data_IF_097044804385
#
_entry.id   IF_097044804385
#
_cell.length_a   1.000
_cell.length_b   1.000
_cell.length_c   1.000
_cell.angle_alpha   90.00
_cell.angle_beta   90.00
_cell.angle_gamma   90.00
#
_symmetry.space_group_name_H-M   'P 1'
#
loop_
_entity.id
_entity.type
_entity.pdbx_description
1 polymer ?
#
# COMPACT_ATOMS: atom_id res chain seq x y z
N UNK A 1 68.86 7.27 56.11
CA UNK A 1 68.45 7.94 54.85
C UNK A 1 68.51 7.56 53.83
N UNK A 2 67.64 7.06 53.15
CA UNK A 2 67.90 5.78 52.00
C UNK A 2 65.98 5.43 51.36
N UNK A 3 64.97 5.83 52.12
CA UNK A 3 63.67 5.87 51.74
C UNK A 3 62.93 6.64 50.97
N UNK A 4 63.34 8.19 51.18
CA UNK A 4 62.62 9.04 50.32
C UNK A 4 63.02 8.85 48.87
N UNK A 5 63.67 8.05 48.09
CA UNK A 5 63.81 8.03 46.60
C UNK A 5 62.83 6.93 45.81
N UNK A 6 62.25 6.15 46.66
CA UNK A 6 61.05 5.37 45.91
C UNK A 6 59.68 6.21 45.53
N UNK A 7 59.68 6.78 46.97
CA UNK A 7 58.72 7.69 47.03
C UNK A 7 58.06 8.57 46.08
N UNK A 8 59.18 9.53 45.04
CA UNK A 8 59.38 10.53 44.33
C UNK A 8 58.60 9.93 42.89
N UNK A 9 60.05 8.97 42.59
CA UNK A 9 59.37 7.69 41.26
C UNK A 9 57.96 7.54 41.44
N UNK A 10 57.24 7.12 42.38
CA UNK A 10 55.81 5.97 42.71
C UNK A 10 54.91 7.48 41.77
N UNK A 11 55.00 9.09 42.43
CA UNK A 11 54.49 9.38 42.80
C UNK A 11 54.66 10.03 40.91
N UNK A 12 55.79 10.06 40.38
CA UNK A 12 55.91 10.77 38.85
C UNK A 12 55.08 9.75 37.91
N UNK A 13 55.42 8.33 38.47
CA UNK A 13 54.76 7.26 37.62
C UNK A 13 52.78 7.87 37.76
N UNK A 14 52.27 7.60 38.75
CA UNK A 14 51.28 8.10 38.75
C UNK A 14 50.70 8.96 38.09
N UNK A 15 51.09 10.45 38.24
CA UNK A 15 51.31 11.56 37.56
C UNK A 15 51.18 11.25 35.70
N UNK A 16 51.90 10.41 35.20
CA UNK A 16 52.03 10.13 33.90
C UNK A 16 51.38 9.24 33.86
N UNK A 17 50.56 8.10 33.99
CA UNK A 17 49.18 7.28 33.83
C UNK A 17 47.75 8.27 34.03
N UNK A 18 48.11 9.19 34.93
CA UNK A 18 46.75 10.34 34.43
C UNK A 18 46.73 10.66 33.33
N UNK A 19 48.00 11.43 32.88
CA UNK A 19 48.34 12.03 31.92
C UNK A 19 48.01 11.42 30.52
N UNK A 20 48.36 10.12 30.34
CA UNK A 20 47.83 8.94 28.99
C UNK A 20 46.70 8.68 29.34
N UNK A 21 46.05 8.25 30.54
CA UNK A 21 44.60 8.11 30.17
C UNK A 21 44.00 9.20 30.25
N UNK A 22 44.13 10.70 30.34
CA UNK A 22 43.07 11.83 30.01
C UNK A 22 43.43 11.85 28.20
N UNK A 23 44.85 11.77 27.96
CA UNK A 23 45.54 12.37 26.08
C UNK A 23 44.50 11.25 25.78
N UNK A 24 44.11 9.88 26.00
CA UNK A 24 43.24 8.98 25.23
C UNK A 24 41.92 9.20 25.49
N UNK A 25 41.82 9.41 26.42
CA UNK A 25 40.09 10.10 26.66
C UNK A 25 39.96 11.35 25.44
N UNK A 26 40.45 11.90 25.45
CA UNK A 26 40.57 13.05 24.48
C UNK A 26 40.51 12.87 22.89
N UNK A 27 41.57 12.27 22.85
CA UNK A 27 41.34 11.23 21.75
C UNK A 27 40.28 10.49 20.90
N UNK A 28 39.49 9.71 22.06
CA UNK A 28 38.36 9.11 21.54
C UNK A 28 37.26 9.96 21.46
N UNK A 29 36.90 11.00 22.47
CA UNK A 29 35.80 12.53 22.36
C UNK A 29 36.35 13.09 21.06
N UNK A 30 37.08 13.21 20.67
CA UNK A 30 37.81 13.85 18.89
C UNK A 30 36.98 13.35 18.71
N UNK A 31 37.68 11.59 18.41
CA UNK A 31 37.15 10.55 17.49
C UNK A 31 35.75 10.16 16.80
N UNK A 32 34.82 10.48 17.94
CA UNK A 32 33.08 10.52 17.80
C UNK A 32 32.81 11.84 17.66
N UNK A 33 33.40 13.01 17.65
CA UNK A 33 32.45 13.74 17.39
C UNK A 33 32.93 14.67 15.75
N UNK A 34 33.70 13.56 14.90
CA UNK A 34 33.64 13.40 13.71
C UNK A 34 33.41 12.50 13.16
N UNK A 35 32.24 11.55 13.27
CA UNK A 35 31.29 11.22 12.61
C UNK A 35 30.04 11.98 12.08
N UNK A 36 30.02 12.97 11.02
CA UNK A 36 29.73 13.67 9.78
C UNK A 36 28.69 12.08 9.56
N UNK A 37 27.30 12.65 10.53
CA UNK A 37 26.56 11.17 9.70
C UNK A 37 26.22 11.78 8.02
N UNK A 38 26.10 11.25 7.53
CA UNK A 38 25.68 11.14 5.68
C UNK A 38 24.31 11.54 6.25
N UNK A 39 23.85 12.59 5.69
CA UNK A 39 22.20 12.85 5.48
C UNK A 39 21.88 11.89 4.50
N UNK A 40 20.82 11.32 5.38
CA UNK A 40 20.00 9.97 4.92
C UNK A 40 19.34 10.44 3.49
N UNK A 41 18.87 10.15 2.28
CA UNK A 41 18.28 10.29 1.30
C UNK A 41 17.10 9.35 1.52
N UNK A 42 15.77 10.49 1.38
CA UNK A 42 13.94 10.09 1.26
C UNK A 42 13.62 10.60 -0.09
N UNK A 43 12.47 9.28 -0.42
CA UNK A 43 11.87 9.33 -1.33
C UNK A 43 10.50 9.12 -1.57
N UNK A 44 9.61 10.10 -1.65
CA UNK A 44 8.35 10.15 -1.98
C UNK A 44 7.52 10.01 -3.42
N UNK A 45 7.00 9.01 -3.54
CA UNK A 45 6.26 8.90 -5.01
C UNK A 45 4.99 9.00 -5.09
N UNK A 46 4.51 9.86 -5.78
CA UNK A 46 3.14 10.09 -6.86
C UNK A 46 2.88 10.01 -7.53
N UNK A 47 1.53 8.91 -8.04
CA UNK A 47 1.28 8.48 -9.21
C UNK A 47 -0.15 8.81 -9.29
N UNK A 48 -0.76 9.64 -10.92
CA UNK A 48 -1.62 10.19 -11.23
C UNK A 48 -1.80 10.06 -12.51
N UNK A 49 -2.45 9.37 -13.29
CA UNK A 49 -2.96 9.46 -14.95
C UNK A 49 -1.87 9.20 -15.25
N UNK A 50 -1.00 7.82 -15.23
CA UNK A 50 0.06 7.08 -15.61
C UNK A 50 1.00 8.27 -15.57
N UNK A 51 1.16 9.08 -14.84
CA UNK A 51 2.45 10.28 -14.74
C UNK A 51 2.79 9.89 -13.10
N UNK A 52 4.71 9.20 -12.97
CA UNK A 52 4.68 9.21 -11.65
C UNK A 52 5.75 10.31 -11.60
N UNK A 53 5.34 10.90 -10.21
CA UNK A 53 6.22 12.01 -9.52
C UNK A 53 6.82 11.54 -8.39
N UNK A 54 8.34 11.94 -8.79
CA UNK A 54 9.41 11.18 -7.79
C UNK A 54 9.87 13.14 -6.74
N UNK A 55 9.42 12.98 -5.47
CA UNK A 55 10.34 13.72 -4.91
C UNK A 55 11.12 13.73 -3.90
N UNK A 56 12.79 13.81 -4.58
CA UNK A 56 13.63 13.34 -2.94
C UNK A 56 14.00 14.34 -2.40
N UNK A 57 14.09 14.00 -1.17
CA UNK A 57 14.13 14.67 0.55
C UNK A 57 15.48 14.58 0.80
N UNK A 58 16.49 15.81 1.37
CA UNK A 58 17.56 15.02 2.43
C UNK A 58 17.65 16.04 3.90
N UNK A 59 17.02 15.41 4.76
CA UNK A 59 16.84 15.64 6.20
C UNK A 59 15.14 16.65 6.02
N UNK A 60 14.08 15.94 4.88
CA UNK A 60 13.20 17.31 5.32
C UNK A 60 12.98 17.69 3.77
N UNK A 61 13.90 18.44 3.63
CA UNK A 61 14.21 19.39 2.39
C UNK A 61 14.19 18.60 0.78
N UNK A 62 13.86 19.58 -0.24
CA UNK A 62 13.74 18.92 -1.42
C UNK A 62 15.63 19.08 -2.15
N UNK A 63 16.31 18.16 -2.78
CA UNK A 63 17.06 18.19 -3.31
C UNK A 63 17.25 18.10 -4.93
N UNK A 64 17.82 19.65 -5.15
CA UNK A 64 17.89 19.92 -6.55
C UNK A 64 18.85 18.94 -6.84
N UNK A 65 19.01 18.92 -8.56
CA UNK A 65 20.01 18.64 -9.26
C UNK A 65 21.03 17.08 -8.98
N UNK A 66 19.35 16.34 -8.19
CA UNK A 66 19.84 14.42 -8.16
C UNK A 66 19.73 14.10 -9.01
N UNK A 67 20.42 12.78 -9.81
CA UNK A 67 20.35 12.19 -11.20
C UNK A 67 19.83 10.86 -10.56
N UNK A 68 18.79 10.46 -11.35
CA UNK A 68 17.77 9.56 -11.16
C UNK A 68 17.95 8.56 -12.40
N UNK A 69 18.03 7.52 -12.37
CA UNK A 69 18.20 6.35 -13.25
C UNK A 69 16.38 5.73 -13.03
N UNK A 70 16.26 5.19 -14.24
CA UNK A 70 14.92 4.38 -14.30
C UNK A 70 15.49 2.95 -14.65
N UNK A 71 14.86 2.14 -14.22
CA UNK A 71 15.09 0.39 -14.51
C UNK A 71 14.15 -0.02 -14.99
N UNK A 72 13.98 -1.02 -15.83
CA UNK A 72 12.61 -1.91 -15.95
C UNK A 72 12.28 -3.21 -14.65
N UNK A 73 13.56 -3.31 -14.33
CA UNK A 73 13.55 -4.75 -13.64
C UNK A 73 15.01 -4.84 -12.50
N UNK A 74 14.54 -5.77 -11.65
CA UNK A 74 15.79 -6.04 -10.85
C UNK A 74 17.30 -6.45 -11.41
N UNK A 75 17.09 -6.86 -12.80
CA UNK A 75 18.38 -6.93 -13.58
C UNK A 75 18.97 -5.67 -14.36
N UNK A 76 18.70 -4.15 -13.45
CA UNK A 76 19.31 -2.95 -13.90
C UNK A 76 18.82 -2.95 -15.51
N UNK A 77 18.00 -3.01 -16.37
CA UNK A 77 17.66 -3.10 -17.45
C UNK A 77 17.02 -1.45 -17.86
N UNK A 78 18.35 -0.56 -18.20
CA UNK A 78 17.42 1.06 -18.28
C UNK A 78 16.30 0.70 -18.96
N UNK A 79 15.63 1.34 -18.56
CA UNK A 79 14.40 1.82 -18.96
C UNK A 79 14.12 3.61 -19.58
N UNK A 80 15.00 4.52 -18.83
CA UNK A 80 14.77 5.61 -18.96
C UNK A 80 16.02 6.44 -19.31
N UNK A 81 16.44 7.28 -19.88
CA UNK A 81 17.69 8.65 -19.87
C UNK A 81 17.83 8.91 -18.63
N UNK A 82 19.11 9.38 -18.10
CA UNK A 82 18.72 10.19 -16.88
C UNK A 82 18.06 11.27 -16.92
N UNK A 83 17.62 11.23 -15.46
CA UNK A 83 16.75 12.39 -15.38
C UNK A 83 17.04 13.23 -13.72
N UNK A 84 16.88 14.81 -14.21
CA UNK A 84 17.51 15.80 -13.01
C UNK A 84 16.73 16.13 -12.24
N UNK A 85 16.57 16.08 -10.86
CA UNK A 85 15.76 17.17 -9.86
C UNK A 85 15.74 18.46 -10.18
N UNK A 86 14.27 19.06 -10.49
CA UNK A 86 14.40 20.48 -10.44
C UNK A 86 14.56 20.59 -8.99
N UNK A 87 14.07 22.27 -8.94
CA UNK A 87 13.91 23.23 -7.53
C UNK A 87 13.68 22.78 -6.42
N UNK A 88 12.39 21.96 -7.08
CA UNK A 88 11.36 21.34 -5.76
C UNK A 88 11.99 19.78 -5.52
N UNK A 89 13.13 19.02 -6.19
CA UNK A 89 13.42 17.89 -5.94
C UNK A 89 12.58 16.85 -6.58
N UNK A 90 12.51 17.61 -7.86
CA UNK A 90 11.18 16.65 -8.30
C UNK A 90 11.63 16.38 -9.58
N UNK A 91 11.05 15.07 -10.28
CA UNK A 91 11.12 14.62 -11.50
C UNK A 91 9.66 13.79 -11.64
N UNK A 92 9.59 14.26 -13.21
CA UNK A 92 8.14 13.74 -13.97
C UNK A 92 8.44 12.53 -14.97
N UNK A 93 8.00 11.33 -14.98
CA UNK A 93 7.78 10.75 -15.87
C UNK A 93 6.51 9.87 -16.23
N UNK A 94 6.47 9.48 -17.67
CA UNK A 94 5.17 8.85 -18.27
C UNK A 94 5.84 7.39 -17.76
N UNK A 95 4.73 6.46 -17.60
CA UNK A 95 4.96 5.01 -16.92
C UNK A 95 3.38 4.57 -17.59
N UNK A 96 4.25 3.61 -17.88
CA UNK A 96 3.56 1.97 -18.79
C UNK A 96 3.66 0.93 -17.93
N UNK A 97 4.62 0.80 -17.40
CA UNK A 97 4.77 -0.88 -16.18
C UNK A 97 3.93 -0.54 -15.11
N UNK A 98 4.08 -1.68 -14.27
CA UNK A 98 3.66 -2.18 -12.90
C UNK A 98 4.83 -1.28 -11.83
N UNK A 99 5.60 -2.17 -12.04
CA UNK A 99 7.04 -1.76 -10.83
C UNK A 99 8.54 -1.03 -12.26
N UNK A 100 9.08 -0.12 -11.23
CA UNK A 100 10.37 0.27 -11.58
C UNK A 100 11.08 0.46 -10.60
N UNK A 101 12.62 0.50 -10.84
CA UNK A 101 13.58 0.37 -9.96
C UNK A 101 14.30 1.81 -10.26
N UNK A 102 14.15 2.67 -9.14
CA UNK A 102 15.01 4.00 -9.20
C UNK A 102 16.39 4.09 -8.20
N UNK A 103 17.43 4.26 -9.27
CA UNK A 103 18.46 4.52 -8.60
C UNK A 103 19.30 6.12 -8.50
N UNK A 104 19.26 6.88 -7.64
CA UNK A 104 19.07 7.84 -7.28
C UNK A 104 20.55 8.31 -6.64
N UNK A 105 21.55 9.01 -7.32
CA UNK A 105 22.66 9.86 -6.80
C UNK A 105 22.85 11.28 -6.67
N UNK A 106 23.17 11.69 -5.80
CA UNK A 106 23.68 13.06 -5.09
C UNK A 106 25.13 13.04 -4.75
N UNK A 107 25.94 14.50 -4.67
CA UNK A 107 27.37 14.40 -4.44
C UNK A 107 26.96 14.37 -3.21
N UNK A 108 28.30 13.31 -2.51
CA UNK A 108 28.53 13.48 -1.27
C UNK A 108 27.28 12.24 -0.79
N UNK A 109 26.43 11.53 -0.98
CA UNK A 109 25.49 10.76 -0.35
C UNK A 109 25.89 9.25 -1.28
N UNK A 110 25.64 8.18 -0.28
CA UNK A 110 25.70 6.80 -0.92
C UNK A 110 24.39 6.82 -2.04
N UNK A 111 24.65 6.35 -2.76
CA UNK A 111 23.58 5.42 -4.21
C UNK A 111 22.36 5.10 -3.55
N UNK A 112 21.46 5.47 -3.50
CA UNK A 112 19.91 5.12 -2.84
C UNK A 112 18.95 4.01 -4.48
N UNK A 113 19.01 2.97 -4.44
CA UNK A 113 18.02 2.25 -4.94
C UNK A 113 16.43 1.90 -3.95
N UNK A 114 15.64 2.28 -4.79
CA UNK A 114 14.11 2.32 -4.62
C UNK A 114 13.40 1.76 -5.33
N UNK A 115 12.53 0.39 -4.80
CA UNK A 115 11.66 -0.01 -6.05
C UNK A 115 10.07 0.92 -5.86
N UNK A 116 9.72 1.39 -6.86
CA UNK A 116 8.95 2.20 -7.41
C UNK A 116 7.42 1.34 -7.96
N UNK A 117 6.13 1.19 -7.00
CA UNK A 117 5.36 0.73 -7.69
C UNK A 117 4.39 1.59 -7.75
N UNK A 118 3.75 1.84 -9.46
CA UNK A 118 2.62 2.73 -9.43
C UNK A 118 1.61 1.75 -9.60
N UNK A 119 1.08 1.85 -8.36
CA UNK A 119 -0.20 1.38 -7.97
C UNK A 119 -1.10 2.61 -8.52
N UNK A 120 -1.89 2.88 -9.12
CA UNK A 120 -3.01 3.73 -8.67
C UNK A 120 -3.56 3.76 -7.76
N UNK A 121 -3.38 4.18 -6.70
CA UNK A 121 -4.21 4.57 -5.39
C UNK A 121 -5.28 5.06 -5.84
N UNK A 122 -6.08 4.15 -5.73
CA UNK A 122 -7.82 4.87 -5.75
C UNK A 122 -7.76 5.95 -4.89
N UNK A 123 -8.20 7.47 -5.22
CA UNK A 123 -8.12 8.52 -4.21
C UNK A 123 -10.05 8.06 -4.20
N UNK A 124 -10.40 7.84 -3.11
CA UNK A 124 -12.34 7.35 -2.99
C UNK A 124 -12.49 8.93 -2.81
N UNK A 125 -12.99 9.37 -4.08
CA UNK A 125 -13.44 10.69 -4.04
C UNK A 125 -14.88 10.24 -3.43
N UNK A 126 -15.06 10.92 -2.07
CA UNK A 126 -16.24 10.92 -1.80
C UNK A 126 -17.53 11.21 -2.12
N UNK A 127 -18.50 10.30 -2.77
CA UNK A 127 -18.98 10.84 -3.38
C UNK A 127 -20.15 9.89 -2.44
N UNK A 128 -21.50 10.62 -1.80
CA UNK A 128 -22.33 10.27 -1.12
C UNK A 128 -23.14 9.80 -2.12
N UNK A 129 -23.25 8.79 -2.31
CA UNK A 129 -24.20 7.86 -3.54
C UNK A 129 -25.43 7.95 -2.58
N UNK A 130 -25.84 9.14 -2.43
CA UNK A 130 -27.44 9.16 -1.59
C UNK A 130 -28.52 8.07 -2.54
N UNK A 131 -28.71 7.21 -1.54
CA UNK A 131 -30.00 6.56 -2.10
C UNK A 131 -30.01 5.63 -3.43
N UNK A 132 -29.68 4.12 -3.47
CA UNK A 132 -30.53 3.34 -3.80
C UNK A 132 -32.10 2.97 -3.60
N UNK A 133 -33.29 3.80 -4.25
CA UNK A 133 -34.44 4.18 -3.35
C UNK A 133 -34.89 2.71 -4.17
N UNK A 134 -35.14 1.39 -3.65
CA UNK A 134 -35.61 0.41 -3.25
C UNK A 134 -34.85 -1.07 -4.30
N UNK A 135 -33.98 -1.28 -3.48
CA UNK A 135 -33.07 -2.10 -4.06
C UNK A 135 -31.88 -2.58 -3.14
N UNK A 136 -31.84 -3.35 -2.65
CA UNK A 136 -30.65 -4.51 -2.22
C UNK A 136 -29.23 -4.52 -2.92
N UNK A 137 -28.35 -3.47 -3.07
CA UNK A 137 -27.29 -3.46 -3.84
C UNK A 137 -25.80 -3.42 -2.87
N UNK A 138 -25.37 -4.68 -2.27
CA UNK A 138 -24.24 -4.76 -1.34
C UNK A 138 -23.41 -3.93 -1.98
N UNK A 139 -22.84 -2.79 -1.43
CA UNK A 139 -21.83 -2.32 -2.01
C UNK A 139 -20.64 -2.73 -0.58
N UNK A 140 -19.78 -3.57 -1.46
CA UNK A 140 -18.33 -4.16 -0.26
C UNK A 140 -17.05 -3.39 -1.25
N UNK A 141 -16.67 -2.89 -0.46
CA UNK A 141 -15.57 -2.24 -0.71
C UNK A 141 -13.98 -3.16 0.12
N UNK A 142 -13.71 -3.49 -1.15
CA UNK A 142 -12.44 -4.23 -0.72
C UNK A 142 -11.42 -3.77 -0.51
N UNK A 143 -10.78 -4.47 0.39
CA UNK A 143 -10.17 -3.60 1.54
C UNK A 143 -8.69 -3.38 1.02
N UNK A 144 -8.35 -4.90 0.44
CA UNK A 144 -6.83 -5.29 -0.08
C UNK A 144 -7.04 -4.32 -1.60
N UNK A 145 -8.07 -4.56 -2.80
CA UNK A 145 -7.68 -3.65 -3.71
C UNK A 145 -8.54 -2.97 -4.15
N UNK A 146 -9.21 -1.89 -2.76
CA UNK A 146 -9.97 -0.54 -2.95
C UNK A 146 -10.34 -0.25 -4.32
N UNK A 147 -11.57 -1.98 -4.39
CA UNK A 147 -12.50 -1.40 -5.57
C UNK A 147 -13.62 -1.89 -4.59
N UNK A 148 -14.80 -1.00 -5.24
CA UNK A 148 -16.27 -1.27 -4.68
C UNK A 148 -16.38 -2.53 -5.87
N UNK A 149 -17.19 -3.00 -5.43
CA UNK A 149 -17.57 -4.70 -5.70
C UNK A 149 -19.09 -4.22 -5.55
N UNK A 150 -19.87 -4.46 -6.64
CA UNK A 150 -21.13 -4.48 -7.02
C UNK A 150 -21.93 -5.80 -6.97
N UNK A 151 -22.79 -6.18 -6.67
CA UNK A 151 -23.98 -6.97 -6.56
C UNK A 151 -24.57 -5.91 -7.66
N UNK A 152 -25.02 -6.67 -9.13
CA UNK A 152 -26.06 -5.87 -9.67
C UNK A 152 -27.31 -6.38 -9.85
N UNK A 153 -27.91 -7.92 -8.81
CA UNK A 153 -28.86 -8.43 -8.84
C UNK A 153 -29.82 -7.28 -8.85
N UNK A 154 -29.62 -6.20 -8.46
CA UNK A 154 -30.85 -5.01 -8.33
C UNK A 154 -30.21 -3.76 -8.45
N UNK A 155 -29.81 -3.01 -9.40
CA UNK A 155 -28.97 -1.80 -9.69
C UNK A 155 -30.10 -1.34 -10.36
N UNK A 156 -30.74 -0.18 -9.41
CA UNK A 156 -31.91 0.95 -9.98
C UNK A 156 -31.46 2.07 -9.45
N UNK A 157 -30.82 2.40 -11.31
CA UNK A 157 -29.97 3.01 -11.84
C UNK A 157 -29.24 4.18 -11.64
N UNK A 158 -28.54 5.10 -12.10
CA UNK A 158 -27.87 6.07 -10.90
C UNK A 158 -28.46 7.24 -10.83
N UNK A 159 -28.64 7.90 -9.72
CA UNK A 159 -29.02 9.23 -9.24
C UNK A 159 -27.73 9.90 -9.30
N UNK A 160 -28.13 11.57 -9.19
CA UNK A 160 -27.16 12.17 -9.11
C UNK A 160 -28.32 13.55 -8.68
N UNK A 161 -27.08 14.11 -7.72
CA UNK A 161 -27.60 15.72 -7.80
C UNK A 161 -26.55 16.70 -8.12
N UNK A 162 -27.46 17.41 -8.76
CA UNK A 162 -26.86 18.49 -9.56
C UNK A 162 -27.54 18.60 -11.10
N UNK A 163 -25.78 19.31 -11.99
CA UNK A 163 -26.72 19.08 -13.04
C UNK A 163 -26.47 18.29 -14.29
N UNK A 164 -27.52 18.40 -14.92
CA UNK A 164 -27.98 16.95 -15.90
C UNK A 164 -26.72 16.49 -17.10
N UNK A 165 -25.99 15.79 -16.91
CA UNK A 165 -24.83 15.41 -17.98
C UNK A 165 -25.84 15.55 -19.40
N UNK A 166 -25.21 15.67 -20.29
CA UNK A 166 -25.73 15.71 -21.95
C UNK A 166 -25.44 14.28 -22.52
N UNK A 167 -24.52 13.68 -21.81
CA UNK A 167 -24.04 12.39 -22.11
C UNK A 167 -23.25 11.70 -21.53
N UNK A 168 -23.44 10.51 -20.93
CA UNK A 168 -22.88 9.20 -20.14
C UNK A 168 -22.27 8.26 -21.22
N UNK A 169 -20.89 8.19 -21.15
CA UNK A 169 -20.31 6.92 -21.50
C UNK A 169 -20.12 5.90 -20.81
N UNK A 170 -20.43 4.47 -20.75
CA UNK A 170 -20.06 3.77 -19.72
C UNK A 170 -19.05 2.79 -21.20
N UNK A 171 -17.76 2.82 -20.42
CA UNK A 171 -16.63 2.00 -21.01
C UNK A 171 -16.48 0.65 -19.86
N UNK A 172 -16.39 -0.42 -20.62
CA UNK A 172 -15.76 -2.04 -20.05
C UNK A 172 -14.56 -2.14 -20.92
N UNK A 173 -14.10 -2.26 -19.45
CA UNK A 173 -12.16 -2.81 -19.85
C UNK A 173 -11.57 -1.61 -21.28
N UNK A 174 -11.79 -0.82 -20.91
CA UNK A 174 -11.53 0.68 -21.64
C UNK A 174 -12.14 0.80 -23.46
N UNK A 175 -13.23 -0.23 -23.30
CA UNK A 175 -13.95 0.27 -24.63
C UNK A 175 -15.32 1.03 -24.29
N UNK A 176 -15.59 1.88 -25.57
CA UNK A 176 -17.03 2.12 -25.30
C UNK A 176 -17.90 1.23 -25.40
N UNK A 177 -18.86 1.19 -24.12
CA UNK A 177 -19.60 -0.40 -23.97
C UNK A 177 -20.97 0.25 -24.11
N UNK A 178 -21.74 1.28 -24.16
CA UNK A 178 -22.91 2.01 -24.04
C UNK A 178 -22.26 4.38 -24.11
N UNK A 179 -23.14 4.37 -24.54
CA UNK A 179 -23.31 5.91 -24.81
C UNK A 179 -24.72 6.16 -24.33
N UNK A 180 -25.48 7.03 -23.52
CA UNK A 180 -26.47 7.69 -23.37
C UNK A 180 -26.44 9.21 -23.37
N UNK A 181 -27.55 9.51 -24.17
CA UNK A 181 -27.20 11.46 -23.95
C UNK A 181 -28.61 11.77 -23.37
N UNK A 182 -29.27 12.53 -23.59
CA UNK A 182 -29.95 13.94 -22.97
C UNK A 182 -31.19 13.22 -23.64
N UNK A 183 -30.90 13.05 -25.09
CA UNK A 183 -32.34 12.57 -25.70
C UNK A 183 -32.56 11.06 -25.68
N UNK A 184 -31.89 10.22 -25.03
CA UNK A 184 -31.67 9.08 -25.01
C UNK A 184 -32.40 8.07 -23.99
N UNK A 185 -32.15 8.91 -22.86
CA UNK A 185 -32.49 8.43 -21.47
C UNK A 185 -32.20 8.51 -19.96
N UNK A 186 -31.65 10.06 -20.49
CA UNK A 186 -31.28 10.67 -18.89
C UNK A 186 -32.35 11.49 -18.88
N UNK A 187 -33.36 11.31 -17.86
CA UNK A 187 -34.64 12.01 -17.73
C UNK A 187 -34.47 12.89 -16.08
N UNK A 188 -34.65 14.05 -16.17
CA UNK A 188 -34.74 14.79 -14.96
C UNK A 188 -36.20 13.94 -13.92
N UNK A 189 -35.66 13.41 -12.62
CA UNK A 189 -36.34 12.78 -11.92
C UNK A 189 -37.53 13.79 -11.61
N UNK A 190 -38.58 13.21 -11.14
CA UNK A 190 -39.74 14.41 -11.27
C UNK A 190 -40.16 14.49 -9.63
N UNK A 191 -39.24 13.92 -8.77
CA UNK A 191 -39.17 14.01 -7.40
C UNK A 191 -38.42 14.99 -6.64
N UNK A 192 -37.47 14.63 -6.91
CA UNK A 192 -35.64 15.52 -6.32
C UNK A 192 -35.36 16.11 -7.19
N UNK A 193 -34.63 17.10 -7.52
CA UNK A 193 -33.35 17.64 -8.33
C UNK A 193 -32.37 16.64 -9.10
N UNK A 194 -32.39 15.79 -9.39
CA UNK A 194 -31.80 14.46 -9.54
C UNK A 194 -31.86 14.08 -10.80
N UNK A 195 -31.09 13.44 -12.12
CA UNK A 195 -31.18 13.03 -12.84
C UNK A 195 -31.33 11.21 -12.42
N UNK A 196 -31.10 10.75 -13.66
CA UNK A 196 -31.45 9.25 -13.76
C UNK A 196 -31.19 8.56 -14.83
N UNK A 197 -30.44 7.63 -14.97
CA UNK A 197 -30.33 6.54 -16.04
C UNK A 197 -30.95 5.47 -16.22
N UNK A 198 -31.67 5.18 -16.82
CA UNK A 198 -32.65 4.12 -17.15
C UNK A 198 -32.05 2.81 -16.40
N UNK A 199 -33.05 1.76 -15.80
CA UNK A 199 -32.86 0.70 -14.55
C UNK A 199 -32.39 -0.83 -15.79
N UNK A 200 -32.26 -0.47 -17.04
CA UNK A 200 -31.78 -1.45 -17.78
C UNK A 200 -30.17 -1.69 -18.41
N UNK A 201 -29.61 -0.04 -17.89
CA UNK A 201 -28.23 -0.14 -18.41
C UNK A 201 -27.21 -0.68 -18.08
N UNK A 202 -27.58 -1.72 -16.71
CA UNK A 202 -26.60 -3.08 -16.58
C UNK A 202 -27.31 -4.19 -16.26
N UNK A 203 -28.39 -4.69 -16.90
CA UNK A 203 -29.09 -6.12 -16.93
C UNK A 203 -28.46 -6.68 -17.70
N UNK A 204 -27.93 -8.02 -17.35
CA UNK A 204 -26.95 -8.74 -17.32
C UNK A 204 -25.50 -9.02 -17.73
N UNK A 205 -24.72 -7.88 -16.84
CA UNK A 205 -23.95 -7.09 -17.15
C UNK A 205 -22.66 -8.52 -17.10
N UNK A 206 -21.48 -8.76 -17.77
CA UNK A 206 -20.62 -10.07 -17.76
C UNK A 206 -19.50 -8.83 -16.88
N UNK A 207 -18.77 -10.06 -15.96
CA UNK A 207 -18.01 -9.59 -15.33
C UNK A 207 -16.83 -8.55 -15.97
N UNK A 208 -15.82 -7.40 -15.52
CA UNK A 208 -15.21 -6.79 -16.33
C UNK A 208 -14.65 -5.35 -15.08
N UNK A 209 -13.96 -4.47 -15.77
CA UNK A 209 -13.79 -3.64 -15.60
C UNK A 209 -14.71 -2.11 -15.85
N UNK A 210 -15.63 -1.53 -15.38
CA UNK A 210 -16.22 -0.50 -16.08
C UNK A 210 -15.75 1.11 -15.70
N UNK A 211 -16.06 1.64 -16.30
CA UNK A 211 -15.88 3.38 -16.08
C UNK A 211 -16.82 4.40 -16.61
N UNK A 212 -17.35 4.89 -15.84
CA UNK A 212 -18.94 5.75 -16.49
C UNK A 212 -17.98 7.12 -16.44
N UNK A 213 -18.38 7.89 -17.33
CA UNK A 213 -17.88 8.90 -17.54
C UNK A 213 -19.26 9.79 -18.17
N UNK A 214 -19.05 10.95 -16.83
CA UNK A 214 -20.19 12.16 -17.21
C UNK A 214 -19.69 13.04 -18.21
N UNK A 215 -19.96 14.01 -19.13
CA UNK A 215 -20.02 14.96 -19.86
C UNK A 215 -20.82 16.02 -20.16
N UNK A 216 -20.89 17.07 -19.69
CA UNK A 216 -22.08 18.26 -19.45
C UNK A 216 -21.23 19.31 -20.61
N UNK A 217 -21.63 19.42 -21.45
CA UNK A 217 -21.45 20.87 -22.25
C UNK A 217 -19.75 20.58 -23.03
N UNK A 218 -20.02 19.17 -23.13
CA UNK A 218 -18.92 18.83 -23.64
C UNK A 218 -17.14 18.45 -22.72
N UNK A 219 -17.95 18.94 -21.62
CA UNK A 219 -16.57 18.66 -20.89
C UNK A 219 -16.79 17.35 -19.98
N UNK A 220 -15.74 16.41 -19.82
CA UNK A 220 -15.73 15.03 -19.12
C UNK A 220 -16.01 15.85 -17.04
N UNK A 221 -17.12 15.71 -16.41
CA UNK A 221 -17.80 16.29 -15.45
C UNK A 221 -17.37 15.45 -14.10
N UNK A 222 -17.53 13.93 -14.32
CA UNK A 222 -17.11 13.09 -13.43
C UNK A 222 -16.73 11.56 -14.15
N UNK A 223 -15.75 11.28 -13.56
CA UNK A 223 -15.34 9.67 -13.67
C UNK A 223 -15.46 8.79 -12.61
N UNK A 224 -16.26 7.41 -13.01
CA UNK A 224 -16.68 6.42 -12.09
C UNK A 224 -15.98 5.23 -12.62
N UNK A 225 -15.27 4.72 -11.78
CA UNK A 225 -14.97 3.05 -11.76
C UNK A 225 -14.82 2.08 -10.95
N UNK A 226 -15.44 1.03 -11.23
CA UNK A 226 -16.10 -0.02 -10.43
C UNK A 226 -15.51 -1.18 -11.38
N UNK A 227 -15.29 -2.60 -10.37
CA UNK A 227 -14.94 -3.80 -11.20
C UNK A 227 -16.55 -4.90 -10.51
N UNK A 228 -17.12 -5.32 -11.82
CA UNK A 228 -18.44 -6.12 -11.92
C UNK A 228 -17.85 -7.62 -11.93
N UNK A 229 -18.14 -8.17 -10.38
CA UNK A 229 -17.75 -9.78 -10.66
C UNK A 229 -18.85 -10.36 -10.44
N UNK A 230 -19.06 -11.55 -10.88
CA UNK A 230 -20.24 -12.87 -11.40
C UNK A 230 -20.16 -13.77 -9.98
N UNK A 231 -21.35 -12.93 -8.68
CA UNK A 231 -21.07 -13.86 -7.91
C UNK A 231 -21.93 -15.45 -8.10
N UNK A 232 -20.87 -16.08 -8.72
CA UNK A 232 -21.43 -17.56 -8.52
C UNK A 232 -21.42 -18.38 -7.64
N UNK A 233 -22.43 -18.94 -7.14
CA UNK A 233 -22.65 -19.54 -5.88
C UNK A 233 -21.67 -19.91 -4.67
N UNK A 234 -21.20 -19.03 -4.21
CA UNK A 234 -20.10 -19.68 -2.77
C UNK A 234 -19.63 -18.11 -2.11
N UNK A 235 -20.68 -17.88 -1.06
CA UNK A 235 -20.49 -17.21 0.02
C UNK A 235 -21.73 -16.61 0.37
N UNK A 236 -22.54 -17.24 0.23
CA UNK A 236 -24.01 -16.95 1.34
C UNK A 236 -24.16 -16.96 2.77
N UNK A 237 -22.68 -17.40 3.00
CA UNK A 237 -22.21 -18.20 4.49
C UNK A 237 -21.86 -16.74 5.03
N UNK A 238 -21.85 -15.79 4.53
CA UNK A 238 -20.79 -15.04 5.48
C UNK A 238 -21.89 -13.32 5.46
N UNK A 239 -23.13 -13.48 4.75
CA UNK A 239 -23.95 -12.04 4.63
C UNK A 239 -25.33 -12.24 4.95
N UNK A 240 -26.22 -13.79 5.88
CA UNK A 240 -27.11 -13.68 6.65
C UNK A 240 -26.95 -13.57 8.06
N UNK A 241 -27.02 -12.91 8.67
CA UNK A 241 -27.35 -12.46 10.12
C UNK A 241 -28.73 -12.86 10.69
N UNK A 242 -28.65 -13.97 11.58
CA UNK A 242 -29.57 -14.05 12.11
C UNK A 242 -31.16 -14.29 11.75
N UNK A 243 -31.77 -15.21 11.62
CA UNK A 243 -33.29 -15.62 12.21
C UNK A 243 -33.29 -17.04 12.47
N UNK A 244 -33.43 -17.19 13.78
CA UNK A 244 -34.11 -18.07 14.45
C UNK A 244 -33.83 -19.75 14.49
N UNK A 245 -32.95 -20.36 14.69
CA UNK A 245 -33.06 -21.57 15.26
C UNK A 245 -32.75 -23.13 15.15
N UNK A 246 -31.42 -22.98 14.69
CA UNK A 246 -30.30 -23.67 14.58
C UNK A 246 -28.77 -23.98 14.68
N UNK A 247 -28.82 -22.95 15.82
CA UNK A 247 -27.76 -22.71 16.32
C UNK A 247 -27.34 -24.14 17.57
N UNK A 248 -26.66 -25.30 17.25
CA UNK A 248 -26.32 -25.56 19.31
C UNK A 248 -25.16 -26.79 18.15
N UNK A 249 -25.42 -27.33 17.48
CA UNK A 249 -24.36 -28.35 17.05
C UNK A 249 -22.79 -28.30 16.46
N UNK A 250 -22.81 -27.05 15.06
CA UNK A 250 -21.67 -26.94 14.21
C UNK A 250 -21.23 -25.36 14.05
N UNK A 251 -21.37 -25.03 15.56
CA UNK A 251 -20.67 -23.95 16.28
C UNK A 251 -19.80 -24.48 16.93
N UNK A 252 -19.56 -25.25 17.33
CA UNK A 252 -17.89 -25.93 18.36
C UNK A 252 -17.04 -26.39 17.43
N UNK A 253 -17.03 -26.59 16.21
CA UNK A 253 -16.08 -26.85 15.21
C UNK A 253 -14.90 -25.59 14.67
N UNK A 254 -16.14 -24.66 13.72
CA UNK A 254 -15.38 -23.94 13.00
C UNK A 254 -14.80 -22.95 14.73
N UNK A 255 -14.72 -22.63 15.73
CA UNK A 255 -14.51 -21.75 16.51
C UNK A 255 -12.77 -22.73 16.61
N UNK A 256 -12.89 -24.18 16.57
CA UNK A 256 -11.66 -24.77 16.92
C UNK A 256 -10.36 -24.61 15.97
N UNK A 257 -10.77 -24.22 14.71
CA UNK A 257 -10.02 -23.96 13.81
C UNK A 257 -9.01 -22.71 14.09
N UNK A 258 -9.32 -21.84 14.72
CA UNK A 258 -8.18 -20.86 15.23
C UNK A 258 -7.39 -20.95 16.40
N UNK A 259 -8.04 -21.77 17.18
CA UNK A 259 -7.33 -22.30 18.23
C UNK A 259 -5.53 -23.49 17.94
N UNK A 260 -6.04 -23.75 16.72
CA UNK A 260 -4.60 -24.80 16.80
C UNK A 260 -3.32 -24.08 15.78
N UNK A 261 -1.79 -24.35 16.88
CA UNK A 261 -0.45 -23.89 16.57
C UNK A 261 -0.62 -24.29 14.75
N UNK A 262 0.09 -22.94 14.31
CA UNK A 262 0.56 -23.56 12.65
C UNK A 262 1.00 -24.54 12.48
N UNK A 263 1.85 -25.01 12.94
CA UNK A 263 1.99 -26.32 12.60
C UNK A 263 1.58 -27.60 12.64
N UNK A 264 0.55 -27.56 13.20
CA UNK A 264 -0.69 -28.45 12.89
C UNK A 264 -1.79 -27.41 12.22
N UNK A 265 -2.09 -26.65 11.72
CA UNK A 265 -2.44 -26.27 10.57
C UNK A 265 -2.10 -26.71 9.40
N UNK A 266 -0.60 -26.88 9.08
CA UNK A 266 0.34 -27.31 7.98
C UNK A 266 0.12 -28.98 8.06
N UNK A 267 0.17 -29.92 9.33
CA UNK A 267 0.16 -31.05 9.42
C UNK A 267 -1.16 -31.43 9.13
N UNK A 268 -2.40 -30.56 8.89
CA UNK A 268 -3.77 -30.83 8.59
C UNK A 268 -3.78 -30.34 7.16
N UNK A 269 -2.92 -30.02 6.32
CA UNK A 269 -2.95 -29.80 4.85
C UNK A 269 -3.63 -28.37 4.46
N UNK A 270 -3.29 -27.24 5.48
CA UNK A 270 -3.60 -26.22 5.16
C UNK A 270 -1.64 -25.61 4.27
N UNK A 271 -1.96 -24.79 3.85
CA UNK A 271 -0.65 -24.35 2.41
C UNK A 271 -0.37 -23.68 3.81
N UNK A 272 1.53 -23.20 3.55
CA UNK A 272 1.94 -22.29 4.22
C UNK A 272 1.18 -21.07 3.89
N UNK A 273 0.72 -20.30 2.76
CA UNK A 273 0.68 -19.46 2.70
C UNK A 273 -1.22 -19.12 3.51
N UNK A 274 -1.90 -19.82 3.70
CA UNK A 274 -2.87 -19.94 4.26
C UNK A 274 -3.19 -20.50 5.48
N UNK A 275 -1.41 -20.42 6.08
CA UNK A 275 -2.12 -20.71 7.90
C UNK A 275 -2.56 -19.25 8.60
N UNK A 276 -3.21 -19.42 9.30
CA UNK A 276 -3.91 -18.31 10.12
C UNK A 276 -3.07 -18.25 11.48
N UNK A 277 -2.35 -16.71 11.93
CA UNK A 277 -2.37 -16.59 13.14
C UNK A 277 -3.51 -16.08 14.03
N UNK A 278 -3.21 -15.82 15.34
CA UNK A 278 -4.47 -15.18 15.89
C UNK A 278 -4.18 -13.40 15.27
N UNK A 279 -5.05 -12.39 15.82
CA UNK A 279 -5.12 -11.10 15.48
C UNK A 279 -3.75 -10.63 16.11
N UNK A 280 -3.00 -11.10 16.72
CA UNK A 280 -2.36 -10.28 17.59
C UNK A 280 -0.59 -10.67 17.27
N UNK A 281 -0.80 -11.62 16.79
CA UNK A 281 0.73 -12.75 16.56
C UNK A 281 1.03 -12.62 14.46
N UNK A 282 2.41 -12.87 14.32
CA UNK A 282 2.81 -12.57 12.99
C UNK A 282 3.13 -13.80 12.56
N UNK A 283 3.23 -14.20 11.31
CA UNK A 283 3.82 -15.72 11.16
C UNK A 283 5.15 -16.00 10.48
N UNK A 284 6.08 -16.27 11.44
CA UNK A 284 6.99 -16.95 10.83
C UNK A 284 7.65 -18.12 10.54
N UNK A 285 8.69 -18.45 9.79
CA UNK A 285 9.17 -19.45 9.32
C UNK A 285 10.23 -20.04 9.52
N UNK A 286 10.83 -20.94 10.16
CA UNK A 286 12.34 -21.49 10.34
C UNK A 286 13.10 -21.64 9.12
N UNK A 287 14.40 -20.38 8.33
CA UNK A 287 14.83 -21.42 7.53
C UNK A 287 15.36 -22.47 7.47
N UNK A 288 15.87 -23.56 8.73
CA UNK A 288 16.18 -24.77 8.47
C UNK A 288 15.31 -25.89 7.93
N UNK A 289 13.85 -25.66 8.41
CA UNK A 289 12.96 -27.10 8.18
C UNK A 289 11.38 -26.06 7.97
N UNK A 290 11.55 -25.33 7.55
CA UNK A 290 10.02 -24.24 6.66
C UNK A 290 9.15 -24.92 8.01
N UNK A 291 9.81 -24.84 9.48
CA UNK A 291 8.33 -24.42 10.59
C UNK A 291 7.58 -23.35 10.56
N UNK A 292 6.25 -23.48 10.62
CA UNK A 292 5.89 -21.99 10.95
C UNK A 292 5.51 -22.17 12.50
N UNK A 293 5.74 -20.67 13.32
CA UNK A 293 5.42 -20.01 14.04
C UNK A 293 4.38 -18.69 14.10
N UNK A 294 3.63 -18.95 15.34
CA UNK A 294 2.99 -17.30 15.34
C UNK A 294 3.69 -16.76 16.39
N UNK A 295 4.32 -15.63 16.61
CA UNK A 295 5.09 -15.02 17.23
C UNK A 295 4.77 -13.23 17.83
N UNK A 296 4.92 -12.71 18.44
CA UNK A 296 4.35 -11.67 19.01
C UNK A 296 5.58 -10.30 18.27
N UNK A 297 4.85 -9.66 17.46
CA UNK A 297 5.56 -8.48 16.49
C UNK A 297 6.95 -8.41 17.52
N UNK A 298 7.14 -8.01 18.64
CA UNK A 298 8.18 -8.04 19.49
C UNK A 298 9.56 -8.67 19.72
N UNK A 299 9.12 -9.99 19.02
CA UNK A 299 9.82 -11.10 18.58
C UNK A 299 10.40 -11.48 17.69
N UNK A 300 10.17 -10.56 16.30
CA UNK A 300 10.26 -10.90 15.02
C UNK A 300 11.77 -10.34 14.90
N UNK A 301 12.19 -9.55 15.15
CA UNK A 301 13.67 -9.30 14.66
C UNK A 301 14.60 -9.83 15.70
N UNK A 302 14.68 -10.30 16.74
CA UNK A 302 15.46 -11.55 17.52
C UNK A 302 15.29 -12.73 16.88
N UNK A 303 14.15 -13.08 16.34
CA UNK A 303 13.81 -14.45 15.37
C UNK A 303 14.69 -14.63 13.75
N UNK A 304 14.06 -13.33 13.58
CA UNK A 304 15.48 -13.44 11.81
C UNK A 304 16.83 -13.55 12.61
N UNK A 305 17.36 -12.60 13.36
CA UNK A 305 18.86 -12.95 13.53
C UNK A 305 19.18 -14.17 13.70
N UNK A 306 18.05 -15.14 14.33
CA UNK A 306 18.12 -16.64 14.63
C UNK A 306 17.81 -17.66 13.61
N UNK A 307 18.01 -17.32 12.38
CA UNK A 307 17.86 -18.29 10.94
C UNK A 307 16.61 -17.96 10.71
N UNK A 308 15.08 -17.65 11.27
CA UNK A 308 14.01 -16.95 10.94
C UNK A 308 13.64 -16.23 9.52
N UNK A 309 12.91 -16.75 8.70
CA UNK A 309 12.15 -15.16 7.81
C UNK A 309 11.08 -14.73 8.30
N UNK A 310 10.30 -13.78 7.92
CA UNK A 310 9.18 -13.54 8.05
C UNK A 310 8.30 -13.69 6.98
N UNK A 311 6.95 -13.91 6.67
CA UNK A 311 6.23 -14.58 5.79
C UNK A 311 5.29 -12.94 5.96
N UNK A 312 5.57 -12.33 4.73
CA UNK A 312 4.44 -10.91 4.57
C UNK A 312 3.29 -11.49 4.33
N UNK A 313 2.16 -11.16 4.95
CA UNK A 313 0.95 -11.01 3.87
C UNK A 313 0.32 -9.95 3.84
#
# INVERSE_FOLDING_TARGET
MNNKWGFQKLLLVMQIRKYFVFSILIAMAIFLNNQVFAEELSVIDECINNKLTLTILSSGNPVENASVYIYQDSSMKKFHDKLITNAQGQIEFQFSEKTVYAKITKDKHDDLIQSLSCIESFRPQSVSIFGVVDSSVGIIDDPVKQLTIVDLGTFYGLAGNGTIPDTVKILRDNHVWKTITKGTGISPSTSHSEWQIPQTVFYNELPGKYRIILITNGTETLVYEFEVRQITEYNKSNFEGNTTKNISENASKELSKYNVTPLKQMKNGVSPNDIICNSNLQLMFKITNDSPACVKPSTVEKLIERGWFFHGN
#
